data_IF_804732450517
#
_entry.id   IF_804732450517
#
_cell.length_a   1.000
_cell.length_b   1.000
_cell.length_c   1.000
_cell.angle_alpha   90.00
_cell.angle_beta   90.00
_cell.angle_gamma   90.00
#
_symmetry.space_group_name_H-M   'P 1'
#
loop_
_entity.id
_entity.type
_entity.pdbx_description
1 polymer ?
#
# COMPACT_ATOMS: atom_id res chain seq x y z
N UNK A 1 5.52 -11.39 22.42
CA UNK A 1 4.28 -11.04 21.40
C UNK A 1 5.41 -11.31 20.15
N UNK A 2 5.43 -12.01 19.17
CA UNK A 2 6.40 -12.38 17.97
C UNK A 2 5.48 -10.87 16.77
N UNK A 3 6.12 -9.84 16.93
CA UNK A 3 6.40 -8.85 16.08
C UNK A 3 5.60 -9.22 14.39
N UNK A 4 4.72 -9.39 14.21
CA UNK A 4 4.00 -9.58 12.58
C UNK A 4 5.17 -8.95 11.52
N UNK A 5 5.29 -10.20 10.36
CA UNK A 5 6.27 -9.52 10.06
C UNK A 5 5.03 -8.87 8.38
N UNK A 6 5.87 -8.22 7.97
CA UNK A 6 5.04 -7.53 6.37
C UNK A 6 4.67 -8.50 5.96
N UNK A 7 5.11 -9.42 5.62
CA UNK A 7 5.06 -10.49 4.78
C UNK A 7 3.50 -11.63 5.43
N UNK A 8 3.61 -11.63 6.87
CA UNK A 8 2.20 -12.53 7.48
C UNK A 8 1.06 -11.80 7.12
N UNK A 9 1.33 -10.10 7.19
CA UNK A 9 0.04 -9.57 7.04
C UNK A 9 -0.59 -9.04 5.94
N UNK A 10 0.39 -9.88 4.53
CA UNK A 10 -0.27 -9.59 3.34
C UNK A 10 -0.65 -10.12 2.46
N UNK A 11 -0.62 -11.47 3.38
CA UNK A 11 -1.18 -13.02 3.54
C UNK A 11 -2.36 -13.29 3.99
N UNK A 12 -2.29 -12.73 5.39
CA UNK A 12 -3.57 -12.48 6.40
C UNK A 12 -4.88 -11.66 5.30
N UNK A 13 -4.28 -10.20 4.76
CA UNK A 13 -5.04 -9.55 4.09
C UNK A 13 -5.68 -9.94 2.80
N UNK A 14 -4.59 -10.58 2.10
CA UNK A 14 -5.38 -11.21 1.01
C UNK A 14 -6.19 -12.73 1.09
N UNK A 15 -6.27 -13.23 2.21
CA UNK A 15 -7.07 -14.21 2.89
C UNK A 15 -8.50 -13.57 3.06
N UNK A 16 -8.76 -11.95 3.10
CA UNK A 16 -10.16 -11.87 3.47
C UNK A 16 -9.68 -11.18 5.02
N UNK A 17 -8.71 -11.19 5.79
CA UNK A 17 -8.75 -10.28 6.92
C UNK A 17 -8.56 -8.97 6.91
N UNK A 18 -9.57 -8.91 7.44
CA UNK A 18 -9.83 -7.21 7.56
C UNK A 18 -8.54 -5.87 8.46
N UNK A 19 -8.24 -6.75 9.23
CA UNK A 19 -7.49 -6.25 10.65
C UNK A 19 -5.67 -6.29 10.03
N UNK A 20 -5.58 -7.08 9.17
CA UNK A 20 -4.31 -7.54 8.71
C UNK A 20 -4.03 -6.35 7.65
N UNK A 21 -5.50 -6.26 6.90
CA UNK A 21 -5.63 -5.24 5.52
C UNK A 21 -5.19 -3.64 6.05
N UNK A 22 -6.02 -3.41 7.14
CA UNK A 22 -6.03 -1.99 7.87
C UNK A 22 -4.74 -1.98 8.47
N UNK A 23 -3.98 -2.66 9.18
CA UNK A 23 -2.52 -2.84 9.76
C UNK A 23 -1.50 -2.53 8.30
N UNK A 24 -1.49 -2.98 6.79
CA UNK A 24 -1.19 -2.81 5.84
C UNK A 24 -0.94 -1.86 5.57
N UNK A 25 -2.25 -0.90 5.44
CA UNK A 25 -2.66 0.48 4.93
C UNK A 25 -1.71 1.41 6.26
N UNK A 26 -2.15 1.60 7.42
CA UNK A 26 -1.40 2.79 8.13
C UNK A 26 -0.06 2.10 8.22
N UNK A 27 0.78 1.27 7.42
CA UNK A 27 2.38 0.97 7.07
C UNK A 27 2.58 1.85 6.25
N UNK A 28 1.46 1.77 5.43
CA UNK A 28 2.12 2.61 4.04
C UNK A 28 1.54 3.77 4.18
N UNK A 29 1.05 4.32 5.32
CA UNK A 29 0.21 5.74 5.38
C UNK A 29 1.59 7.34 5.04
N UNK A 30 2.50 6.96 5.73
CA UNK A 30 3.77 8.00 5.33
C UNK A 30 3.77 7.84 4.03
N UNK A 31 4.24 7.13 3.39
CA UNK A 31 4.35 7.22 1.84
C UNK A 31 3.20 7.78 1.17
N UNK A 32 2.43 7.05 1.21
CA UNK A 32 0.77 7.39 0.36
C UNK A 32 0.74 9.21 1.04
N UNK A 33 1.21 9.54 1.95
CA UNK A 33 1.31 10.95 2.45
C UNK A 33 1.93 11.95 1.88
N UNK A 34 2.83 11.03 1.58
CA UNK A 34 4.36 11.71 1.09
C UNK A 34 3.84 12.44 -0.70
N UNK A 35 3.38 11.47 -1.69
CA UNK A 35 2.41 12.12 -2.36
C UNK A 35 1.42 12.47 -2.43
N UNK A 36 0.65 12.66 -1.66
CA UNK A 36 -0.83 13.34 -1.71
C UNK A 36 -0.26 14.75 -1.35
N UNK A 37 1.25 14.97 -0.12
CA UNK A 37 1.27 16.34 -0.02
C UNK A 37 1.75 17.47 -1.31
N UNK A 38 2.35 16.95 -2.19
CA UNK A 38 2.81 17.39 -3.54
C UNK A 38 1.70 17.61 -4.18
N UNK A 39 0.91 17.15 -4.17
CA UNK A 39 -0.85 17.20 -4.79
C UNK A 39 -1.30 18.95 -4.36
N UNK A 40 -2.36 19.41 -5.35
CA UNK A 40 -3.31 20.50 -4.89
C UNK A 40 -3.90 20.03 -3.79
N UNK A 41 -4.74 21.19 -3.05
CA UNK A 41 -5.20 20.90 -1.76
C UNK A 41 -6.43 20.32 -2.52
N UNK A 42 -7.42 21.02 -3.92
CA UNK A 42 -8.45 19.85 -4.30
C UNK A 42 -8.33 18.55 -4.45
N UNK A 43 -7.03 18.35 -4.98
CA UNK A 43 -7.11 16.96 -5.37
C UNK A 43 -6.86 15.82 -4.31
N UNK A 44 -6.05 16.18 -3.20
CA UNK A 44 -5.12 15.71 -2.33
C UNK A 44 -6.04 13.76 -1.72
N UNK A 45 -7.55 15.01 -1.37
CA UNK A 45 -8.40 13.76 -1.11
C UNK A 45 -8.50 12.92 -2.16
N UNK A 46 -8.81 13.19 -3.41
CA UNK A 46 -9.07 11.64 -4.39
C UNK A 46 -7.93 11.37 -4.68
N UNK A 47 -6.52 12.10 -4.60
CA UNK A 47 -5.34 11.09 -4.42
C UNK A 47 -4.92 10.53 -3.71
N UNK A 48 -5.57 10.66 -2.28
CA UNK A 48 -5.62 9.77 -1.17
C UNK A 48 -5.94 8.08 -1.15
N UNK A 49 -7.32 8.90 -1.98
CA UNK A 49 -8.13 7.00 -1.78
C UNK A 49 -7.48 6.73 -2.99
N UNK A 50 -7.54 7.13 -4.00
CA UNK A 50 -6.29 6.33 -5.04
C UNK A 50 -5.09 5.77 -4.92
N UNK A 51 -4.34 6.31 -4.47
CA UNK A 51 -3.11 5.37 -4.14
C UNK A 51 -3.88 4.27 -2.69
N UNK A 52 -4.35 4.68 -1.81
CA UNK A 52 -5.02 3.56 -0.74
C UNK A 52 -5.61 2.10 -1.69
N UNK A 53 -6.17 2.75 -2.67
CA UNK A 53 -7.28 1.86 -3.24
C UNK A 53 -6.07 0.86 -4.42
N UNK A 54 -5.12 1.71 -4.84
CA UNK A 54 -4.01 0.87 -5.84
C UNK A 54 -3.18 -0.10 -4.64
N UNK A 55 -3.06 0.18 -3.48
CA UNK A 55 -2.28 -0.59 -2.52
C UNK A 55 -2.94 -1.76 -2.04
N UNK A 56 -4.45 -1.57 -1.57
CA UNK A 56 -5.43 -2.50 -1.57
C UNK A 56 -5.43 -3.53 -3.10
N UNK A 57 -5.65 -3.32 -3.96
CA UNK A 57 -5.23 -4.04 -5.38
C UNK A 57 -4.29 -4.44 -5.59
N UNK A 58 -2.87 -4.24 -5.00
CA UNK A 58 -1.36 -4.79 -5.16
C UNK A 58 -1.42 -5.77 -4.15
N UNK A 59 -1.59 -5.37 -2.58
CA UNK A 59 -2.33 -6.78 -1.70
C UNK A 59 -2.71 -8.14 -2.11
N UNK A 60 -3.65 -7.32 -2.92
CA UNK A 60 -4.55 -9.00 -3.21
C UNK A 60 -4.06 -9.71 -4.63
N UNK A 61 -2.74 -9.10 -5.12
CA UNK A 61 -2.82 -9.17 -6.55
C UNK A 61 -0.97 -9.64 -5.71
N UNK A 62 -0.32 -9.38 -5.17
CA UNK A 62 1.01 -10.18 -4.90
C UNK A 62 0.75 -11.57 -4.60
N UNK A 63 2.48 -11.60 -5.74
CA UNK A 63 2.63 -12.92 -5.47
C UNK A 63 4.35 -13.18 -5.19
N UNK A 64 4.74 -14.28 -4.05
CA UNK A 64 5.92 -14.19 -3.60
C UNK A 64 7.07 -14.48 -4.24
N UNK A 65 6.68 -14.83 -5.55
CA UNK A 65 7.77 -15.47 -6.53
C UNK A 65 8.22 -13.79 -7.59
N UNK A 66 7.95 -12.89 -6.65
CA UNK A 66 8.14 -11.45 -7.71
C UNK A 66 9.97 -11.18 -7.34
N UNK A 67 10.92 -10.92 -7.50
CA UNK A 67 12.46 -10.57 -7.95
C UNK A 67 12.51 -8.88 -7.41
N UNK A 68 11.37 -8.63 -6.63
CA UNK A 68 12.00 -7.08 -5.25
C UNK A 68 10.38 -7.49 -4.44
N UNK A 69 10.94 -7.05 -3.61
CA UNK A 69 9.96 -6.62 -2.20
C UNK A 69 8.83 -5.99 -2.29
N UNK A 70 7.59 -6.49 -1.67
CA UNK A 70 6.62 -5.54 -1.60
C UNK A 70 6.58 -3.99 -1.50
N UNK A 71 7.49 -4.03 -0.48
CA UNK A 71 7.79 -2.35 -0.15
C UNK A 71 8.28 -1.36 -1.96
N UNK A 72 9.43 -2.37 -2.43
CA UNK A 72 9.46 -1.81 -4.17
C UNK A 72 8.39 -2.15 -4.69
N UNK A 73 7.62 -3.26 -4.64
CA UNK A 73 6.11 -2.67 -5.74
C UNK A 73 5.48 -1.79 -5.59
N UNK A 74 5.30 -1.31 -4.02
CA UNK A 74 4.47 0.01 -3.73
C UNK A 74 5.04 1.06 -4.02
N UNK A 75 6.23 1.60 -3.84
CA UNK A 75 6.77 2.63 -4.20
C UNK A 75 6.94 2.88 -5.73
N UNK A 76 7.12 1.82 -6.49
CA UNK A 76 6.93 1.94 -7.73
C UNK A 76 5.71 2.15 -8.64
N UNK A 77 4.54 1.49 -8.05
CA UNK A 77 3.10 2.13 -7.84
C UNK A 77 2.71 3.30 -8.10
N UNK A 78 3.26 3.97 -6.64
CA UNK A 78 2.66 5.38 -6.20
C UNK A 78 3.52 5.93 -7.35
N UNK A 79 4.53 5.79 -7.48
CA UNK A 79 5.53 6.78 -8.52
C UNK A 79 4.50 7.03 -9.45
N UNK A 80 3.96 6.32 -10.57
CA UNK A 80 2.99 6.44 -11.34
C UNK A 80 2.21 7.45 -11.39
N UNK A 81 1.72 7.90 -10.34
CA UNK A 81 0.51 9.13 -10.55
C UNK A 81 1.20 10.46 -10.68
N UNK A 82 2.90 10.56 -10.37
CA UNK A 82 3.41 11.76 -10.82
C UNK A 82 3.96 11.98 -11.84
N UNK A 83 3.93 11.12 -13.06
CA UNK A 83 4.49 11.43 -14.50
C UNK A 83 3.56 11.48 -15.70
#
# INVERSE_FOLDING_TARGET
MAQETLRSLIQRAKAGDGDALAEVIQKFRPLIQKYVRQAPASDAKDLEQELTLRLITLVRSYREELPYGFMDLVEKELQKTNS
#
